data_IF_528511236247
#
_entry.id   IF_528511236247
#
_cell.length_a   1.000
_cell.length_b   1.000
_cell.length_c   1.000
_cell.angle_alpha   90.00
_cell.angle_beta   90.00
_cell.angle_gamma   90.00
#
_symmetry.space_group_name_H-M   'P 1'
#
loop_
_entity.id
_entity.type
_entity.pdbx_description
1 polymer ?
#
# COMPACT_ATOMS: atom_id res chain seq x y z
N UNK A 1 15.21 -5.09 2.10
CA UNK A 1 16.03 -5.54 1.41
C UNK A 1 14.45 -6.69 1.75
N UNK A 2 14.01 -7.86 0.37
CA UNK A 2 13.60 -8.82 0.31
C UNK A 2 14.28 -10.22 0.89
N UNK A 3 14.33 -10.84 1.62
CA UNK A 3 14.85 -11.77 2.46
C UNK A 3 14.21 -12.99 1.08
N UNK A 4 14.80 -14.00 1.15
CA UNK A 4 14.34 -15.16 1.10
C UNK A 4 13.51 -15.92 2.18
N UNK A 5 13.11 -15.44 3.48
CA UNK A 5 12.36 -16.22 4.47
C UNK A 5 10.76 -15.37 3.87
N UNK A 6 11.02 -14.04 3.23
CA UNK A 6 9.82 -13.08 3.07
C UNK A 6 9.52 -13.82 1.47
N UNK A 7 10.22 -14.18 0.84
CA UNK A 7 9.85 -14.53 -0.44
C UNK A 7 9.26 -15.72 -0.47
N UNK A 8 9.24 -16.65 0.11
CA UNK A 8 9.13 -17.75 0.80
C UNK A 8 7.63 -17.98 1.42
N UNK A 9 7.12 -16.66 1.80
CA UNK A 9 5.92 -16.15 2.43
C UNK A 9 4.80 -15.81 1.49
N UNK A 10 5.34 -14.84 0.60
CA UNK A 10 4.73 -14.60 -0.73
C UNK A 10 4.34 -15.98 -1.72
N UNK A 11 5.39 -16.84 -1.92
CA UNK A 11 5.10 -18.04 -2.56
C UNK A 11 4.39 -19.03 -2.11
N UNK A 12 4.16 -18.85 -0.67
CA UNK A 12 3.36 -19.18 0.04
C UNK A 12 1.97 -19.42 -0.37
N UNK A 13 1.36 -17.83 -0.34
CA UNK A 13 0.58 -17.15 -0.30
C UNK A 13 -0.02 -17.65 -1.94
N UNK A 14 1.29 -17.21 -3.03
CA UNK A 14 0.19 -17.90 -4.13
C UNK A 14 -0.04 -19.45 -4.44
N UNK A 15 0.41 -20.28 -3.67
CA UNK A 15 0.03 -21.67 -3.55
C UNK A 15 -1.20 -21.77 -3.10
N UNK A 16 -2.02 -20.68 -2.08
CA UNK A 16 -2.91 -20.34 -1.44
C UNK A 16 -4.27 -19.86 -2.47
N UNK A 17 -3.91 -19.65 -3.67
CA UNK A 17 -4.53 -19.38 -5.00
C UNK A 17 -4.75 -19.59 -6.14
N UNK A 18 -3.12 -20.46 -6.10
CA UNK A 18 -3.18 -21.33 -7.70
C UNK A 18 -3.17 -22.85 -6.92
N UNK A 19 -3.82 -23.57 -6.80
CA UNK A 19 -3.48 -24.95 -6.60
C UNK A 19 -2.22 -25.71 -7.26
N UNK A 20 -2.13 -25.30 -8.32
CA UNK A 20 -0.75 -25.88 -9.08
C UNK A 20 0.40 -25.24 -8.83
N UNK A 21 0.32 -23.98 -8.11
CA UNK A 21 1.29 -23.38 -8.13
C UNK A 21 2.62 -23.87 -7.48
N UNK A 22 3.80 -24.18 -7.70
CA UNK A 22 5.07 -24.14 -6.98
C UNK A 22 5.29 -24.04 -5.89
N UNK A 23 5.26 -25.74 -4.60
CA UNK A 23 5.34 -25.44 -3.53
C UNK A 23 7.19 -24.41 -2.97
N UNK A 24 6.65 -23.37 -1.89
CA UNK A 24 8.29 -22.71 -1.43
C UNK A 24 9.22 -24.05 -1.73
N UNK A 25 10.60 -23.52 -2.67
CA UNK A 25 11.75 -24.63 -2.03
C UNK A 25 12.31 -23.10 -1.60
N UNK A 26 14.13 -23.15 -1.12
CA UNK A 26 14.88 -22.34 -1.10
C UNK A 26 15.89 -21.79 -2.07
N UNK A 27 15.54 -22.76 -3.34
CA UNK A 27 15.96 -21.85 -4.37
C UNK A 27 15.11 -21.15 -5.00
N UNK A 28 13.96 -21.66 -4.94
CA UNK A 28 12.84 -20.62 -5.77
C UNK A 28 12.63 -19.41 -4.78
N UNK A 29 12.85 -19.38 -3.68
CA UNK A 29 12.38 -18.25 -2.68
C UNK A 29 13.69 -17.37 -3.19
N UNK A 30 14.78 -18.01 -3.06
CA UNK A 30 16.36 -17.11 -3.10
C UNK A 30 15.90 -16.35 -4.61
N UNK A 31 15.54 -17.04 -5.48
CA UNK A 31 15.57 -16.07 -6.76
C UNK A 31 14.61 -15.22 -6.72
N UNK A 32 13.49 -15.38 -6.22
CA UNK A 32 12.20 -14.11 -6.03
C UNK A 32 12.59 -13.45 -4.95
N UNK A 33 13.39 -13.33 -3.81
CA UNK A 33 13.96 -12.37 -2.72
C UNK A 33 14.74 -11.89 -4.08
N UNK A 34 15.74 -12.16 -4.52
CA UNK A 34 16.73 -11.07 -5.76
C UNK A 34 15.79 -10.65 -6.36
N UNK A 35 14.64 -10.75 -6.80
CA UNK A 35 13.97 -9.72 -7.99
C UNK A 35 12.98 -8.83 -7.00
N UNK A 36 12.92 -9.09 -6.08
CA UNK A 36 11.87 -8.42 -4.96
C UNK A 36 13.11 -7.26 -4.49
N UNK A 37 14.27 -7.61 -4.06
CA UNK A 37 15.11 -6.94 -3.84
C UNK A 37 15.86 -5.65 -4.78
N UNK A 38 16.03 -5.71 -5.85
CA UNK A 38 16.45 -4.67 -6.88
C UNK A 38 14.98 -3.45 -6.97
N UNK A 39 14.20 -3.88 -6.72
CA UNK A 39 12.78 -2.69 -6.35
C UNK A 39 12.77 -2.23 -4.55
N UNK A 40 13.75 -3.23 -3.70
CA UNK A 40 13.51 -2.49 -2.30
C UNK A 40 11.73 -2.51 -1.71
N UNK A 41 11.38 -3.71 -2.08
CA UNK A 41 10.23 -4.18 -2.00
C UNK A 41 9.88 -4.62 -0.55
N UNK A 42 8.83 -4.61 0.38
CA UNK A 42 8.59 -4.76 1.31
C UNK A 42 7.50 -5.67 1.35
N UNK A 43 7.61 -6.80 2.40
CA UNK A 43 6.73 -8.05 2.49
C UNK A 43 5.26 -7.69 2.61
N UNK A 44 4.81 -6.70 3.18
CA UNK A 44 3.42 -5.94 3.13
C UNK A 44 2.81 -5.83 1.57
N UNK A 45 3.71 -5.25 0.95
CA UNK A 45 3.10 -4.74 -0.56
C UNK A 45 3.27 -5.92 -1.26
N UNK A 46 4.03 -7.16 -1.10
CA UNK A 46 4.29 -7.76 -1.62
C UNK A 46 3.09 -8.76 -1.84
N UNK A 47 2.68 -9.45 -0.60
CA UNK A 47 1.60 -10.35 0.07
C UNK A 47 0.27 -9.15 -0.28
N UNK A 48 -0.01 -8.00 -0.08
CA UNK A 48 -0.80 -7.56 -0.85
C UNK A 48 -1.03 -7.55 -2.66
N UNK A 49 0.06 -7.09 -2.98
CA UNK A 49 0.15 -7.58 -4.42
C UNK A 49 -0.43 -9.28 -5.20
N UNK A 50 -0.23 -10.01 -4.02
CA UNK A 50 -0.72 -11.89 -4.73
C UNK A 50 -1.54 -11.54 -4.72
N UNK A 51 -2.85 -10.74 -3.40
CA UNK A 51 -4.23 -11.01 -3.10
C UNK A 51 -4.78 -10.73 -4.90
N UNK A 52 -4.24 -9.14 -4.97
CA UNK A 52 -5.00 -7.88 -6.04
C UNK A 52 -4.45 -9.00 -7.53
N UNK A 53 -3.06 -9.64 -8.00
CA UNK A 53 -2.87 -9.91 -9.06
C UNK A 53 -4.19 -11.28 -9.03
N UNK A 54 -4.84 -12.01 -8.50
CA UNK A 54 -5.36 -13.46 -8.12
C UNK A 54 -6.64 -12.62 -7.98
N UNK A 55 -7.35 -11.17 -7.73
CA UNK A 55 -8.09 -10.94 -7.85
C UNK A 55 -8.75 -10.58 -9.06
N UNK A 56 -7.71 -9.76 -9.71
CA UNK A 56 -7.92 -9.02 -10.68
C UNK A 56 -7.39 -9.73 -12.24
N UNK A 57 -6.69 -11.30 -11.98
CA UNK A 57 -6.46 -11.92 -12.98
C UNK A 57 -5.78 -13.08 -12.69
N UNK A 58 -6.52 -14.32 -14.01
CA UNK A 58 -6.73 -15.61 -13.68
C UNK A 58 -5.14 -16.36 -13.82
N UNK A 59 -4.14 -15.57 -14.51
CA UNK A 59 -2.81 -16.39 -14.78
C UNK A 59 -2.09 -16.51 -13.85
N UNK A 60 -0.98 -17.51 -13.55
CA UNK A 60 -0.18 -17.73 -12.59
C UNK A 60 0.78 -16.07 -12.28
N UNK A 61 1.00 -16.19 -10.95
CA UNK A 61 1.42 -15.23 -10.72
C UNK A 61 3.20 -15.36 -10.96
N UNK A 62 3.82 -14.49 -11.59
CA UNK A 62 5.37 -14.19 -12.09
C UNK A 62 5.50 -13.18 -11.17
N UNK A 63 7.51 -12.85 -10.53
CA UNK A 63 7.78 -11.94 -9.84
C UNK A 63 7.54 -10.83 -10.55
N UNK A 64 7.55 -10.41 -11.93
CA UNK A 64 7.31 -9.23 -12.69
C UNK A 64 5.86 -8.66 -12.54
N UNK A 65 5.27 -9.35 -12.36
CA UNK A 65 3.84 -9.52 -11.82
C UNK A 65 3.46 -8.36 -10.58
N UNK A 66 3.78 -9.40 -9.63
CA UNK A 66 4.03 -8.41 -8.33
C UNK A 66 4.45 -7.60 -8.17
N UNK A 67 5.99 -7.61 -8.95
CA UNK A 67 6.93 -6.42 -8.40
C UNK A 67 5.75 -5.12 -8.60
N UNK A 68 5.38 -5.42 -10.27
CA UNK A 68 4.58 -4.12 -10.70
C UNK A 68 3.43 -3.66 -10.21
N UNK A 69 2.86 -4.40 -9.46
CA UNK A 69 1.09 -4.41 -8.32
C UNK A 69 2.08 -3.60 -7.06
N UNK A 70 3.26 -4.48 -6.61
CA UNK A 70 3.58 -4.07 -4.71
C UNK A 70 4.01 -2.80 -5.39
N UNK A 71 4.55 -1.92 -6.56
CA UNK A 71 5.26 -0.65 -6.73
C UNK A 71 4.28 0.50 -7.00
N UNK A 72 3.13 -0.40 -7.43
CA UNK A 72 1.63 0.40 -7.57
C UNK A 72 0.77 0.73 -6.28
N UNK A 73 0.75 -0.29 -5.80
CA UNK A 73 0.42 -0.38 -3.87
C UNK A 73 0.96 0.65 -3.16
N UNK A 74 2.59 0.25 -3.24
CA UNK A 74 3.70 1.52 -2.09
C UNK A 74 3.12 2.86 -2.61
N UNK A 75 3.11 3.23 -3.73
CA UNK A 75 3.34 4.86 -4.38
C UNK A 75 1.60 4.94 -3.78
N UNK A 76 0.00 3.73 -3.78
CA UNK A 76 -1.19 4.69 -3.22
C UNK A 76 -1.05 4.91 -1.82
N UNK A 77 -0.18 3.45 -0.70
CA UNK A 77 0.04 4.02 0.18
C UNK A 77 0.77 5.27 0.56
N UNK A 78 1.77 5.62 0.05
CA UNK A 78 2.51 6.82 0.52
C UNK A 78 1.61 8.38 0.10
N UNK A 79 0.90 8.02 -1.11
CA UNK A 79 -0.17 8.82 -1.54
C UNK A 79 -1.26 9.24 -0.03
N UNK A 80 -1.91 8.01 0.15
CA UNK A 80 -2.79 7.72 1.55
C UNK A 80 -2.40 8.77 2.40
N UNK A 81 -1.14 7.93 2.99
CA UNK A 81 -0.78 8.46 4.19
C UNK A 81 -0.54 10.23 4.06
N UNK A 82 0.28 11.01 2.66
CA UNK A 82 0.24 12.47 2.95
C UNK A 82 -0.99 12.91 2.45
N UNK A 83 -2.17 11.99 1.87
CA UNK A 83 -3.77 12.77 2.09
C UNK A 83 -3.81 12.65 3.55
N UNK A 84 -3.83 11.72 4.50
CA UNK A 84 -4.34 11.96 5.73
C UNK A 84 -3.89 13.22 6.42
N UNK A 85 -2.75 13.43 5.93
CA UNK A 85 -1.75 14.50 6.70
C UNK A 85 -2.16 16.02 6.04
N UNK A 86 -2.92 16.12 4.84
CA UNK A 86 -3.54 16.56 4.21
C UNK A 86 -4.78 17.46 4.99
N UNK A 87 -5.38 16.01 4.59
CA UNK A 87 -6.85 16.22 5.67
C UNK A 87 -6.90 16.85 7.16
N UNK A 88 -5.88 16.44 7.64
CA UNK A 88 -5.67 16.78 9.57
C UNK A 88 -5.41 18.55 9.15
N UNK A 89 -4.52 18.85 8.12
CA UNK A 89 -3.89 20.26 7.92
C UNK A 89 -5.15 21.18 7.55
N UNK A 90 -6.06 20.74 6.49
CA UNK A 90 -7.40 21.53 5.83
C UNK A 90 -8.45 21.49 7.00
N UNK A 91 -8.74 20.25 8.06
CA UNK A 91 -9.48 20.34 9.10
C UNK A 91 -9.21 21.56 10.40
N UNK A 92 -7.75 21.18 9.98
CA UNK A 92 -7.30 22.51 10.96
C UNK A 92 -7.69 24.10 10.62
N UNK A 93 -7.42 24.06 9.38
CA UNK A 93 -7.75 25.92 8.30
C UNK A 93 -9.17 25.93 8.91
N UNK A 94 -10.09 24.61 8.23
CA UNK A 94 -11.51 25.05 8.30
C UNK A 94 -11.55 25.35 9.51
N UNK A 95 -11.08 24.39 10.83
CA UNK A 95 -11.78 24.73 12.17
C UNK A 95 -11.26 25.72 12.80
N UNK A 96 -10.02 26.83 12.11
CA UNK A 96 -9.43 28.25 12.63
C UNK A 96 -10.55 29.22 11.69
N UNK A 97 -11.19 29.40 10.88
CA UNK A 97 -12.10 30.02 9.77
C UNK A 97 -13.38 30.01 10.19
N UNK A 98 -13.98 29.17 10.47
CA UNK A 98 -14.73 28.66 11.50
C UNK A 98 -15.31 29.21 12.91
N UNK A 99 -14.15 29.10 14.01
CA UNK A 99 -13.78 30.21 14.55
C UNK A 99 -13.92 31.35 14.78
N UNK A 100 -13.26 31.93 13.72
CA UNK A 100 -12.85 33.24 13.22
C UNK A 100 -14.18 34.28 12.47
N UNK A 101 -15.01 33.22 11.77
CA UNK A 101 -16.55 33.74 11.30
C UNK A 101 -17.01 33.89 12.64
N UNK A 102 -17.34 32.83 13.34
CA UNK A 102 -17.92 33.00 14.59
C UNK A 102 -17.86 34.30 15.70
N UNK A 103 -16.59 34.51 15.72
CA UNK A 103 -16.31 35.55 16.27
C UNK A 103 -16.80 37.16 15.99
N UNK A 104 -16.23 37.11 14.74
CA UNK A 104 -16.69 38.48 13.53
C UNK A 104 -18.35 38.46 13.54
N UNK A 105 -18.88 37.32 13.55
CA UNK A 105 -20.51 37.59 13.44
C UNK A 105 -21.22 37.85 14.77
N UNK A 106 -20.16 37.35 15.97
CA UNK A 106 -20.98 37.81 17.32
C UNK A 106 -20.38 39.49 17.43
N UNK A 107 -19.23 40.24 17.36
CA UNK A 107 -18.73 41.17 17.07
C UNK A 107 -20.17 42.43 16.43
N UNK A 108 -20.35 41.79 14.73
CA UNK A 108 -21.54 42.28 14.36
C UNK A 108 -22.39 42.28 14.81
N UNK A 109 -23.39 41.46 15.59
CA UNK A 109 -24.17 41.64 16.17
C UNK A 109 -24.30 42.16 16.78
N UNK A 110 -23.54 42.99 18.34
CA UNK A 110 -23.25 43.65 19.65
C UNK A 110 -23.72 44.98 19.37
N UNK A 111 -23.57 45.46 18.30
CA UNK A 111 -23.35 46.80 17.25
C UNK A 111 -24.62 47.10 17.04
N UNK A 112 -25.95 46.53 17.37
CA UNK A 112 -27.56 46.78 16.60
C UNK A 112 -28.22 46.93 17.99
#
# INVERSE_FOLDING_TARGET
MTTPAEAAKVLAKCSCFDPVFSKPDAALATGWAEAFSRYELELVDLLAAVTNHYCECADRAMPSHLIVQARKLRRERSERENSIERRAREAHIDHQLEARMAELGSALSIDR
#
